data_IF_649319047560
#
_entry.id   IF_649319047560
#
_cell.length_a   1.000
_cell.length_b   1.000
_cell.length_c   1.000
_cell.angle_alpha   90.00
_cell.angle_beta   90.00
_cell.angle_gamma   90.00
#
_symmetry.space_group_name_H-M   'P 1'
#
loop_
_entity.id
_entity.type
_entity.pdbx_description
1 polymer ?
#
# COMPACT_ATOMS: atom_id res chain seq x y z
N UNK A 1 -9.78 -1.95 2.44
CA UNK A 1 -8.96 -3.05 3.29
C UNK A 1 -9.87 -3.37 4.24
N UNK A 2 -9.56 -4.22 4.54
CA UNK A 2 -10.31 -4.94 6.08
C UNK A 2 -9.70 -5.71 6.84
N UNK A 3 -9.51 -5.85 8.84
CA UNK A 3 -8.99 -6.44 9.08
C UNK A 3 -9.64 -6.98 10.87
N UNK A 4 -9.59 -7.83 10.76
CA UNK A 4 -10.02 -8.26 12.64
C UNK A 4 -8.89 -7.96 13.40
N UNK A 5 -7.73 -8.10 12.73
CA UNK A 5 -6.27 -7.92 13.71
C UNK A 5 -6.33 -7.00 14.66
N UNK A 6 -5.64 -6.70 15.77
CA UNK A 6 -5.80 -5.45 16.27
C UNK A 6 -4.31 -4.67 16.60
N UNK A 7 -3.43 -5.12 15.47
CA UNK A 7 -2.01 -4.84 14.91
C UNK A 7 -2.29 -4.96 13.88
N UNK A 8 -1.11 -4.62 13.14
CA UNK A 8 -0.78 -3.85 11.55
C UNK A 8 0.03 -5.09 10.96
N UNK A 9 -0.32 -5.60 9.60
CA UNK A 9 0.35 -6.30 8.72
C UNK A 9 0.33 -5.84 7.49
N UNK A 10 1.14 -5.76 6.34
CA UNK A 10 1.91 -5.13 5.66
C UNK A 10 0.55 -5.73 3.82
N UNK A 11 -0.22 -4.66 4.29
CA UNK A 11 -0.87 -4.39 3.02
C UNK A 11 -0.48 -4.57 1.09
N UNK A 12 0.21 -3.99 0.85
CA UNK A 12 1.64 -3.97 -0.49
C UNK A 12 2.80 -3.59 -0.06
N UNK A 13 3.63 -4.10 -0.74
CA UNK A 13 5.38 -3.84 -0.95
C UNK A 13 5.15 -3.88 -3.00
N UNK A 14 5.52 -2.93 -3.62
CA UNK A 14 6.32 -3.32 -5.01
C UNK A 14 7.77 -2.98 -4.86
N UNK A 15 8.26 -3.91 -5.68
CA UNK A 15 9.92 -3.86 -5.12
C UNK A 15 10.48 -4.35 -6.50
N UNK A 16 11.84 -3.76 -7.13
CA UNK A 16 12.89 -4.38 -7.56
C UNK A 16 13.65 -5.82 -7.23
N UNK A 17 14.26 -6.10 -8.29
CA UNK A 17 15.47 -6.50 -8.24
C UNK A 17 16.40 -6.03 -7.24
N UNK A 18 16.73 -4.70 -7.92
CA UNK A 18 17.73 -3.87 -7.36
C UNK A 18 17.57 -3.38 -6.05
N UNK A 19 16.01 -2.82 -6.06
CA UNK A 19 15.33 -2.29 -4.73
C UNK A 19 14.10 -3.20 -4.11
N UNK A 20 14.12 -3.97 -3.35
CA UNK A 20 12.77 -4.78 -2.77
C UNK A 20 11.81 -3.74 -2.01
N UNK A 21 12.28 -2.88 -1.62
CA UNK A 21 11.33 -2.03 -0.46
C UNK A 21 11.52 -0.28 -1.29
N UNK A 22 11.17 -0.77 -2.95
CA UNK A 22 10.84 -0.03 -3.41
C UNK A 22 9.71 1.19 -3.17
N UNK A 23 8.59 0.99 -3.11
CA UNK A 23 7.12 1.45 -2.47
C UNK A 23 6.46 0.54 -1.65
N UNK A 24 6.25 0.97 -0.46
CA UNK A 24 5.39 -0.20 0.02
C UNK A 24 4.37 0.56 1.37
N UNK A 25 3.14 0.37 1.61
CA UNK A 25 2.57 0.46 3.09
C UNK A 25 2.30 -0.75 3.79
N UNK A 26 3.67 -0.59 4.42
CA UNK A 26 3.90 -1.85 5.15
C UNK A 26 3.51 -2.01 7.07
N UNK A 27 3.02 -2.84 7.78
CA UNK A 27 2.76 -2.77 8.83
C UNK A 27 3.69 -4.27 9.75
N UNK A 28 3.57 -4.16 11.16
CA UNK A 28 3.96 -5.22 11.62
C UNK A 28 3.61 -5.74 12.63
N UNK A 29 3.54 -6.82 13.45
CA UNK A 29 2.63 -7.92 14.25
C UNK A 29 3.35 -6.98 15.71
N UNK A 30 2.52 -7.02 16.96
CA UNK A 30 2.39 -5.66 18.13
C UNK A 30 2.52 -4.35 17.73
N UNK A 31 2.16 -3.36 16.52
CA UNK A 31 2.70 -2.35 16.34
C UNK A 31 1.13 -1.95 15.56
N UNK A 32 0.61 -0.98 16.03
CA UNK A 32 -0.57 -0.08 15.49
C UNK A 32 -0.38 0.52 14.61
N UNK A 33 0.70 1.55 14.06
CA UNK A 33 1.08 2.36 13.14
C UNK A 33 1.74 1.72 11.85
N UNK A 34 1.60 2.18 10.72
CA UNK A 34 1.63 1.54 9.27
C UNK A 34 3.23 2.55 9.04
N UNK A 35 3.42 2.08 8.31
CA UNK A 35 5.21 2.46 7.44
C UNK A 35 4.39 2.61 6.03
N UNK A 36 4.52 3.97 5.46
CA UNK A 36 4.66 4.48 4.15
C UNK A 36 5.74 4.01 3.67
N UNK A 37 6.70 3.77 2.21
CA UNK A 37 7.70 3.66 2.17
C UNK A 37 7.92 4.17 0.63
N UNK A 38 8.52 4.71 0.23
CA UNK A 38 9.73 5.18 -0.92
C UNK A 38 11.67 5.03 -0.75
N UNK A 39 11.18 3.98 -1.59
CA UNK A 39 13.37 3.70 -1.90
C UNK A 39 14.02 3.61 -0.21
N UNK A 40 13.36 2.95 0.51
CA UNK A 40 13.61 2.21 1.36
C UNK A 40 13.29 3.46 2.52
N UNK A 41 13.23 4.47 2.15
CA UNK A 41 12.82 6.05 3.19
C UNK A 41 11.81 5.79 3.51
N UNK A 42 11.67 6.07 4.93
CA UNK A 42 10.33 5.84 6.05
C UNK A 42 8.95 7.15 6.28
N UNK A 43 8.59 6.59 6.08
CA UNK A 43 7.01 7.67 7.41
C UNK A 43 6.03 6.85 8.16
N UNK A 44 6.30 7.58 8.92
CA UNK A 44 5.12 6.56 9.92
C UNK A 44 3.71 7.54 9.78
N UNK A 45 2.96 6.31 9.63
CA UNK A 45 1.64 6.78 10.01
C UNK A 45 0.52 6.32 10.43
N UNK A 46 -0.17 7.07 11.31
CA UNK A 46 -0.86 6.50 12.72
C UNK A 46 -2.46 6.78 12.17
N UNK A 47 -2.69 5.57 11.70
CA UNK A 47 -4.51 5.23 10.97
C UNK A 47 -4.96 4.29 12.10
N UNK A 48 -5.27 4.40 13.51
CA UNK A 48 -5.73 3.30 14.22
C UNK A 48 -7.03 3.08 13.90
N UNK A 49 -8.29 3.77 13.41
CA UNK A 49 -9.49 3.80 12.92
C UNK A 49 -9.59 2.35 11.91
N UNK A 50 -8.59 2.15 11.16
CA UNK A 50 -8.46 0.99 10.16
C UNK A 50 -8.34 -0.70 10.88
N UNK A 51 -8.23 -0.42 12.23
CA UNK A 51 -8.09 -2.00 13.15
C UNK A 51 -9.68 -2.07 13.70
N UNK A 52 -10.40 -1.62 12.85
CA UNK A 52 -12.32 -2.52 14.05
C UNK A 52 -12.90 -2.93 13.53
N UNK A 53 -12.19 -4.07 12.35
CA UNK A 53 -12.86 -5.13 11.13
C UNK A 53 -13.63 -4.38 10.37
N UNK A 54 -14.26 -3.37 10.28
CA UNK A 54 -14.58 -2.61 8.73
C UNK A 54 -13.53 -2.67 7.54
N UNK A 55 -14.58 -2.31 6.29
CA UNK A 55 -13.86 -1.92 5.26
C UNK A 55 -13.89 -0.49 5.30
N UNK A 56 -12.15 -0.05 4.58
CA UNK A 56 -11.55 1.09 4.68
C UNK A 56 -11.19 1.30 3.14
N UNK A 57 -11.16 2.82 2.63
CA UNK A 57 -10.85 2.71 1.18
C UNK A 57 -9.23 3.68 1.84
N UNK A 58 -8.16 3.18 1.26
CA UNK A 58 -7.14 4.47 2.06
C UNK A 58 -6.33 4.16 0.61
N UNK A 59 -6.26 5.37 0.88
CA UNK A 59 -5.27 6.37 -0.42
C UNK A 59 -4.24 7.19 -0.21
N UNK A 60 -3.25 6.86 -0.64
CA UNK A 60 -2.21 7.34 -0.28
C UNK A 60 -1.39 7.76 -1.57
N UNK A 61 -0.86 9.11 -1.41
CA UNK A 61 -0.01 10.07 -2.59
C UNK A 61 1.53 9.99 -1.72
N UNK A 62 2.10 10.32 -2.99
CA UNK A 62 3.56 10.99 -2.73
C UNK A 62 4.26 11.55 -4.22
N UNK A 63 5.02 12.51 -4.21
CA UNK A 63 5.38 13.31 -4.99
C UNK A 63 7.03 13.85 -4.70
N UNK A 64 7.39 13.04 -6.11
CA UNK A 64 8.77 13.05 -6.15
C UNK A 64 9.41 14.34 -5.96
N UNK A 65 8.59 15.55 -6.27
CA UNK A 65 9.74 16.81 -6.69
C UNK A 65 9.96 17.65 -5.18
N UNK A 66 9.22 16.97 -4.10
CA UNK A 66 9.63 17.61 -2.58
C UNK A 66 9.12 16.15 -1.41
N UNK A 67 8.95 15.19 -2.38
CA UNK A 67 8.79 14.26 -1.24
C UNK A 67 7.45 14.36 -0.23
N UNK A 68 6.01 15.36 -0.64
CA UNK A 68 5.00 15.46 -0.18
C UNK A 68 4.74 13.98 -0.36
N UNK A 69 4.03 13.28 1.16
CA UNK A 69 3.22 12.41 1.03
C UNK A 69 2.05 12.88 1.71
N UNK A 70 0.77 12.09 1.49
CA UNK A 70 -0.88 12.14 2.09
C UNK A 70 -1.45 11.08 2.13
N UNK A 71 -1.99 10.57 3.49
CA UNK A 71 -2.91 9.48 3.94
C UNK A 71 -3.74 9.64 3.89
N UNK A 72 -5.14 9.53 3.34
CA UNK A 72 -6.56 9.45 3.56
C UNK A 72 -7.50 7.89 3.68
N UNK A 73 -7.82 8.33 4.62
CA UNK A 73 -8.91 6.86 5.14
C UNK A 73 -10.66 7.67 4.65
N UNK A 74 -11.29 6.53 4.15
CA UNK A 74 -12.70 7.34 3.80
C UNK A 74 -13.07 8.42 3.53
N UNK A 75 -11.70 8.69 2.32
CA UNK A 75 -12.41 10.28 2.28
C UNK A 75 -11.89 11.21 3.19
N UNK A 76 -11.46 11.34 4.56
CA UNK A 76 -10.32 12.71 4.94
C UNK A 76 -8.75 12.00 5.01
N UNK A 77 -8.16 13.37 5.37
CA UNK A 77 -7.20 13.85 5.31
C UNK A 77 -6.41 12.82 6.68
N UNK A 78 -5.86 12.21 6.80
CA UNK A 78 -5.44 11.66 8.42
C UNK A 78 -3.89 11.18 8.48
N UNK A 79 -2.91 11.51 7.79
CA UNK A 79 -1.42 11.67 7.75
C UNK A 79 -1.14 12.24 6.76
N UNK A 80 0.12 13.34 6.78
CA UNK A 80 0.58 13.69 5.61
C UNK A 80 2.08 14.23 6.48
N UNK A 81 3.23 14.62 4.87
CA UNK A 81 4.42 14.82 5.40
C UNK A 81 4.91 15.19 3.67
N UNK A 82 6.24 15.87 3.97
CA UNK A 82 7.15 15.94 3.18
C UNK A 82 9.06 15.65 3.17
N UNK A 83 9.37 15.80 2.22
CA UNK A 83 10.81 15.35 2.05
C UNK A 83 11.06 13.64 2.07
N UNK A 84 9.90 12.87 1.60
CA UNK A 84 10.31 11.34 1.75
C UNK A 84 10.91 11.06 0.27
N UNK A 85 11.70 10.48 0.41
CA UNK A 85 12.73 9.98 -1.10
C UNK A 85 12.35 11.51 -2.40
N UNK A 86 12.53 12.58 -1.67
CA UNK A 86 13.03 13.42 -2.74
C UNK A 86 13.49 13.64 -3.87
N UNK A 87 12.99 13.84 -4.74
CA UNK A 87 13.70 13.79 -6.44
C UNK A 87 14.07 12.10 -6.82
N UNK A 88 13.65 10.85 -6.25
CA UNK A 88 13.66 10.13 -6.51
C UNK A 88 12.75 9.57 -7.54
N UNK A 89 12.73 8.70 -8.74
CA UNK A 89 12.39 7.99 -10.02
C UNK A 89 12.22 7.09 -9.07
N UNK A 90 10.52 6.03 -9.41
CA UNK A 90 10.27 4.43 -9.13
C UNK A 90 10.64 4.13 -9.92
N UNK A 91 11.49 2.67 -9.79
CA UNK A 91 11.98 2.01 -10.45
C UNK A 91 10.91 1.07 -11.41
N UNK A 92 11.01 1.20 -13.02
CA UNK A 92 9.92 0.42 -13.50
C UNK A 92 10.21 -1.33 -13.30
N UNK A 93 9.76 -2.23 -13.67
CA UNK A 93 9.49 -3.73 -14.03
C UNK A 93 9.81 -4.29 -12.68
N UNK A 94 9.20 -3.64 -11.59
CA UNK A 94 9.40 -4.41 -10.63
C UNK A 94 7.93 -5.43 -10.14
N UNK A 95 7.55 -6.04 -8.96
CA UNK A 95 6.56 -6.80 -8.87
C UNK A 95 5.77 -6.08 -7.66
N UNK A 96 4.82 -6.26 -7.86
CA UNK A 96 3.37 -6.12 -6.59
C UNK A 96 3.41 -7.19 -5.68
N UNK A 97 3.34 -7.43 -4.52
CA UNK A 97 3.54 -8.06 -3.32
C UNK A 97 1.88 -7.82 -2.60
N UNK A 98 0.86 -8.61 -2.03
CA UNK A 98 0.15 -8.21 -1.43
C UNK A 98 0.46 -9.13 0.12
N UNK A 99 -0.21 -8.23 1.44
CA UNK A 99 0.05 -9.41 2.36
C UNK A 99 1.28 -9.08 3.22
N UNK A 100 2.26 -8.78 2.29
CA UNK A 100 3.68 -9.46 2.38
C UNK A 100 4.75 -8.13 2.66
N UNK A 101 5.91 -8.23 3.26
CA UNK A 101 6.74 -7.66 3.00
C UNK A 101 7.81 -7.99 1.98
N UNK A 102 8.01 -7.82 0.99
CA UNK A 102 9.53 -8.23 0.30
C UNK A 102 10.30 -7.99 0.65
N UNK A 103 11.81 -8.66 0.90
CA UNK A 103 12.91 -8.75 1.17
C UNK A 103 13.49 -8.86 -0.30
N UNK A 104 13.74 -10.18 -0.98
CA UNK A 104 14.08 -10.26 -2.19
C UNK A 104 13.14 -10.30 -3.29
N UNK A 105 13.81 -9.94 -4.50
CA UNK A 105 12.87 -10.22 -5.26
C UNK A 105 13.23 -10.49 -6.59
N UNK A 106 12.62 -11.88 -7.12
CA UNK A 106 13.53 -12.72 -8.23
C UNK A 106 12.56 -13.94 -8.33
N UNK A 107 12.51 -15.08 -8.92
CA UNK A 107 12.38 -16.54 -9.13
C UNK A 107 11.96 -17.01 -8.09
N UNK A 108 12.76 -16.87 -7.11
CA UNK A 108 11.96 -17.31 -5.65
C UNK A 108 11.83 -16.52 -4.31
N UNK A 109 11.16 -15.05 -4.13
CA UNK A 109 10.70 -13.92 -3.77
C UNK A 109 11.12 -14.72 -2.00
N UNK A 110 11.71 -13.80 -1.31
CA UNK A 110 11.55 -14.05 0.10
C UNK A 110 10.62 -12.69 0.58
N UNK A 111 9.82 -13.19 1.73
CA UNK A 111 9.53 -11.91 2.71
C UNK A 111 10.43 -11.78 4.11
N UNK A 112 10.08 -10.95 4.52
CA UNK A 112 10.02 -10.06 6.03
C UNK A 112 9.10 -11.24 7.07
N UNK A 113 9.73 -11.72 8.38
CA UNK A 113 8.99 -12.71 8.99
C UNK A 113 7.87 -10.88 9.96
N UNK A 114 6.88 -11.43 10.65
CA UNK A 114 5.79 -10.62 11.42
C UNK A 114 5.44 -9.77 11.40
N UNK A 115 5.20 -9.46 9.46
CA UNK A 115 5.01 -8.46 8.93
C UNK A 115 3.67 -8.75 7.61
N UNK A 116 3.26 -10.06 8.04
CA UNK A 116 1.87 -10.66 7.27
C UNK A 116 0.63 -9.96 7.52
N UNK A 117 -0.37 -9.44 6.38
CA UNK A 117 -1.55 -9.35 6.50
C UNK A 117 -2.32 -9.92 6.81
N UNK A 118 -3.76 -10.16 8.02
CA UNK A 118 -4.24 -10.53 8.42
C UNK A 118 -5.55 -10.37 7.99
N UNK A 119 -6.50 -10.49 7.13
CA UNK A 119 -7.70 -9.85 6.79
C UNK A 119 -7.93 -9.95 4.88
N UNK A 120 -8.99 -8.55 4.70
CA UNK A 120 -9.33 -8.47 2.80
C UNK A 120 -8.56 -7.23 2.69
N UNK A 121 -8.25 -7.60 1.09
CA UNK A 121 -7.78 -6.28 -0.02
C UNK A 121 -8.98 -6.61 -1.26
N UNK A 122 -9.01 -5.36 -1.41
CA UNK A 122 -10.11 -4.75 -2.64
C UNK A 122 -9.37 -3.91 -3.28
N UNK A 123 -9.96 -3.51 -4.58
CA UNK A 123 -9.52 -2.15 -5.38
C UNK A 123 -8.14 -1.93 -4.97
N UNK A 124 -7.55 -2.62 -5.16
CA UNK A 124 -5.91 -1.80 -5.12
C UNK A 124 -5.66 -1.32 -7.01
N UNK A 125 -5.35 0.10 -6.84
CA UNK A 125 -5.81 0.88 -7.59
C UNK A 125 -4.10 1.75 -7.60
N UNK A 126 -3.29 2.02 -8.52
CA UNK A 126 -2.24 3.12 -8.84
C UNK A 126 -2.60 3.77 -9.89
N UNK A 127 -2.33 4.80 -9.67
CA UNK A 127 -2.32 6.59 -10.70
C UNK A 127 -0.34 6.64 -11.02
N UNK A 128 -0.66 6.95 -12.24
CA UNK A 128 0.85 7.69 -11.95
C UNK A 128 0.74 9.23 -12.24
N UNK A 129 0.12 9.94 -11.37
CA UNK A 129 -0.30 11.03 -10.88
C UNK A 129 -0.60 11.23 -9.69
N UNK A 130 -0.34 12.30 -9.16
CA UNK A 130 -0.78 12.77 -7.84
C UNK A 130 -2.50 13.21 -7.85
N UNK A 131 -2.99 12.65 -7.14
CA UNK A 131 -4.77 13.02 -7.23
C UNK A 131 -4.66 14.13 -6.01
N UNK A 132 -5.49 14.98 -6.67
CA UNK A 132 -5.80 16.23 -5.97
C UNK A 132 -7.25 15.83 -4.54
N UNK A 133 -7.13 16.08 -3.82
CA UNK A 133 -8.07 15.75 -2.32
C UNK A 133 -9.37 15.89 -2.67
N UNK A 134 -9.89 16.57 -4.08
CA UNK A 134 -10.84 15.65 -4.02
C UNK A 134 -11.08 14.62 -5.46
N UNK A 135 -10.09 14.52 -6.16
CA UNK A 135 -10.19 12.99 -6.58
C UNK A 135 -10.11 11.75 -5.75
N UNK A 136 -9.35 12.09 -4.70
CA UNK A 136 -8.67 11.50 -3.58
C UNK A 136 -10.20 10.81 -2.93
N UNK A 137 -10.97 11.99 -2.48
CA UNK A 137 -12.75 11.69 -1.75
C UNK A 137 -13.06 11.17 -2.68
N UNK A 138 -13.16 11.38 -4.03
CA UNK A 138 -14.32 9.94 -4.99
C UNK A 138 -13.38 8.95 -5.10
N UNK A 139 -12.23 8.48 -4.70
CA UNK A 139 -12.17 7.30 -4.73
C UNK A 139 -12.97 6.19 -3.87
N UNK A 140 -13.50 6.61 -2.76
CA UNK A 140 -14.81 6.00 -1.94
C UNK A 140 -15.88 5.32 -2.55
N UNK A 141 -16.26 6.26 -4.13
CA UNK A 141 -16.95 5.95 -4.20
C UNK A 141 -16.55 4.50 -5.20
N UNK A 142 -15.67 4.16 -5.05
CA UNK A 142 -14.85 3.21 -6.49
C UNK A 142 -15.38 2.73 -7.86
N UNK A 143 -15.44 3.97 -7.93
CA UNK A 143 -16.18 4.68 -9.69
C UNK A 143 -14.95 4.88 -10.35
N UNK A 144 -13.19 5.32 -9.96
CA UNK A 144 -12.70 5.76 -10.35
C UNK A 144 -11.15 4.74 -10.13
N UNK A 145 -10.93 3.65 -11.74
CA UNK A 145 -9.70 2.74 -11.44
C UNK A 145 -8.67 3.16 -11.69
N UNK A 146 -7.48 2.91 -11.37
CA UNK A 146 -6.26 3.25 -11.18
C UNK A 146 -5.64 2.94 -13.13
N UNK A 147 -4.75 3.84 -13.45
CA UNK A 147 -4.37 4.28 -14.66
C UNK A 147 -2.91 3.22 -14.63
N UNK A 148 -2.07 3.12 -13.79
CA UNK A 148 -1.09 2.70 -13.83
C UNK A 148 -1.70 0.85 -13.35
N UNK A 149 -1.92 0.45 -12.30
CA UNK A 149 -2.33 -0.84 -11.92
C UNK A 149 -4.08 -0.44 -11.50
N UNK A 150 -4.80 -1.58 -12.11
CA UNK A 150 -6.21 -1.53 -11.93
C UNK A 150 -6.28 -3.28 -11.62
N UNK A 151 -6.56 -3.36 -10.50
CA UNK A 151 -6.89 -4.91 -9.80
C UNK A 151 -8.37 -5.42 -10.49
N UNK A 152 -9.04 -4.97 -10.78
CA UNK A 152 -10.58 -5.59 -11.82
C UNK A 152 -9.96 -6.15 -13.17
N UNK A 153 -8.51 -5.72 -13.64
CA UNK A 153 -8.29 -6.42 -14.79
C UNK A 153 -6.78 -6.60 -14.79
N UNK A 154 -6.14 -6.64 -13.47
CA UNK A 154 -4.91 -7.58 -13.39
C UNK A 154 -4.90 -8.70 -12.91
N UNK A 155 -4.41 -10.05 -13.30
CA UNK A 155 -4.10 -10.97 -12.85
C UNK A 155 -3.30 -11.59 -11.63
N UNK A 156 -4.11 -11.69 -10.40
CA UNK A 156 -3.74 -11.31 -9.44
C UNK A 156 -3.24 -13.55 -8.88
N UNK A 157 -2.13 -13.86 -8.33
CA UNK A 157 -1.45 -14.66 -8.18
C UNK A 157 -1.45 -15.53 -6.94
N UNK A 158 -2.64 -15.96 -6.28
CA UNK A 158 -2.72 -16.05 -4.61
C UNK A 158 -1.53 -17.32 -4.94
N UNK A 159 -1.09 -17.17 -3.11
CA UNK A 159 0.26 -18.27 -3.14
C UNK A 159 0.05 -18.22 -1.61
N UNK A 160 -0.14 -19.75 -1.04
CA UNK A 160 -0.35 -20.08 0.43
C UNK A 160 -1.80 -19.56 0.97
N UNK A 161 -1.92 -19.22 2.29
CA UNK A 161 -3.22 -19.21 2.33
C UNK A 161 -4.23 -18.33 2.09
N UNK A 162 -3.89 -18.30 1.27
CA UNK A 162 -4.84 -17.27 0.50
C UNK A 162 -5.99 -17.38 -0.40
N UNK A 163 -7.17 -16.92 -0.33
CA UNK A 163 -8.28 -16.74 -0.69
C UNK A 163 -8.89 -16.17 -1.77
N UNK A 164 -9.23 -16.14 -3.06
CA UNK A 164 -10.17 -14.88 -3.82
C UNK A 164 -11.36 -15.47 -3.90
N UNK A 165 -12.56 -14.36 -3.29
CA UNK A 165 -13.56 -14.86 -3.03
C UNK A 165 -14.14 -13.28 -3.64
N UNK A 166 -15.14 -13.38 -4.57
CA UNK A 166 -16.49 -12.07 -4.40
C UNK A 166 -16.52 -11.23 -2.66
N UNK A 167 -16.31 -9.77 -2.82
CA UNK A 167 -16.70 -8.78 -1.59
C UNK A 167 -18.09 -8.03 -1.71
#
# INVERSE_FOLDING_TARGET
MRTPARDTGTIFSYGTQQQPREIGFVGQSGNRDYTFMVDNQRANVNIPEVLDGQWHVVAITWRNTDGQWRVMVDGEEKASGSGLARGHRIRPGGTWYFGQDVRSVGPRPSFERNREYVGDLAEFHVHNKVLSTEEMRQLYSLLNPGDAVNWRQATVTPRGQVQQRPY
#
